data_IF_748598889081
#
_entry.id   IF_748598889081
#
_cell.length_a   1.000
_cell.length_b   1.000
_cell.length_c   1.000
_cell.angle_alpha   90.00
_cell.angle_beta   90.00
_cell.angle_gamma   90.00
#
_symmetry.space_group_name_H-M   'P 1'
#
loop_
_entity.id
_entity.type
_entity.pdbx_description
1 polymer ?
#
# COMPACT_ATOMS: atom_id res chain seq x y z
N UNK A 1 -4.25 33.13 -13.75
CA UNK A 1 -3.42 32.12 -13.38
C UNK A 1 -3.63 30.98 -12.47
N UNK A 2 -4.25 29.98 -12.81
CA UNK A 2 -4.54 28.96 -11.53
C UNK A 2 -2.95 28.23 -11.42
N UNK A 3 -2.34 28.43 -10.05
CA UNK A 3 -1.18 27.40 -9.15
C UNK A 3 -2.12 25.93 -9.28
N UNK A 4 -1.34 25.13 -9.70
CA UNK A 4 -1.86 23.76 -9.13
C UNK A 4 -1.22 23.34 -7.87
N UNK A 5 -2.45 24.06 -6.71
CA UNK A 5 -2.55 23.48 -5.24
C UNK A 5 -3.02 22.10 -5.05
N UNK A 6 -2.65 21.38 -5.44
CA UNK A 6 -3.09 19.98 -5.70
C UNK A 6 -2.78 19.61 -4.45
N UNK A 7 -3.84 19.43 -3.29
CA UNK A 7 -3.73 18.46 -2.24
C UNK A 7 -3.64 16.66 -2.70
N UNK A 8 -1.99 16.34 -2.62
CA UNK A 8 -0.85 15.63 -2.91
C UNK A 8 -1.78 14.54 -1.88
N UNK A 9 -2.46 13.42 -2.17
CA UNK A 9 -2.51 12.55 -1.58
C UNK A 9 -1.72 11.42 -1.26
N UNK A 10 -0.92 10.87 -0.53
CA UNK A 10 -0.26 9.95 -0.46
C UNK A 10 -1.08 8.31 -0.98
N UNK A 11 -1.10 7.60 -1.52
CA UNK A 11 -1.46 6.12 -1.58
C UNK A 11 -0.50 5.35 -1.50
N UNK A 12 -0.57 4.03 -0.66
CA UNK A 12 0.96 3.09 -0.62
C UNK A 12 -0.35 1.61 -0.94
N UNK A 13 0.65 1.07 -2.38
CA UNK A 13 -0.28 -0.42 -2.29
C UNK A 13 1.06 -1.56 -2.21
N UNK A 14 0.39 -2.52 -1.23
CA UNK A 14 1.68 -3.57 -0.65
C UNK A 14 1.14 -5.17 -1.52
N UNK A 15 2.32 -5.89 -2.02
CA UNK A 15 1.75 -6.80 -2.77
C UNK A 15 2.92 -8.07 -2.62
N UNK A 16 2.61 -9.13 -2.34
CA UNK A 16 3.34 -10.04 -2.31
C UNK A 16 3.47 -11.16 -3.58
N UNK A 17 4.88 -10.93 -3.89
CA UNK A 17 5.19 -12.01 -5.36
C UNK A 17 5.75 -12.84 -5.01
N UNK A 18 4.76 -14.14 -6.00
CA UNK A 18 5.52 -15.69 -6.01
C UNK A 18 6.02 -15.96 -7.70
N UNK A 19 6.31 -16.54 -7.93
CA UNK A 19 6.94 -17.48 -9.47
C UNK A 19 5.36 -17.39 -10.08
N UNK A 20 4.46 -17.52 -9.76
CA UNK A 20 3.52 -17.61 -9.99
C UNK A 20 2.14 -16.53 -10.22
N UNK A 21 3.08 -15.30 -10.20
CA UNK A 21 2.40 -14.12 -10.01
C UNK A 21 1.70 -12.95 -8.52
N UNK A 22 1.54 -12.36 -8.55
CA UNK A 22 0.88 -10.74 -7.80
C UNK A 22 -0.33 -11.69 -6.94
N UNK A 23 0.06 -11.87 -5.06
CA UNK A 23 -0.81 -12.52 -4.26
C UNK A 23 -0.82 -11.18 -3.01
N UNK A 24 -1.71 -11.80 -2.39
CA UNK A 24 -2.11 -11.00 -1.03
C UNK A 24 -2.05 -9.24 -1.68
N UNK A 25 -2.77 -8.90 -2.21
CA UNK A 25 -2.73 -7.29 -2.38
C UNK A 25 -3.46 -6.24 -1.70
N UNK A 26 -3.17 -5.08 -1.03
CA UNK A 26 -3.70 -4.20 -0.17
C UNK A 26 -2.74 -2.52 -0.97
N UNK A 27 -4.46 -2.04 -0.39
CA UNK A 27 -4.03 -0.32 -0.25
C UNK A 27 -4.40 0.13 0.86
N UNK A 28 -3.39 1.44 0.87
CA UNK A 28 -3.63 2.07 2.17
C UNK A 28 -3.60 3.92 1.74
N UNK A 29 -4.70 4.39 2.01
CA UNK A 29 -4.40 5.83 2.19
C UNK A 29 -3.84 6.11 2.61
N UNK A 30 -1.85 6.29 2.62
CA UNK A 30 -1.57 6.97 3.51
C UNK A 30 0.25 6.20 3.17
N UNK A 31 1.30 6.77 4.07
CA UNK A 31 2.00 5.80 4.12
C UNK A 31 2.09 5.16 4.84
N UNK A 32 2.68 3.78 4.62
CA UNK A 32 2.94 2.40 5.42
C UNK A 32 3.94 2.66 6.65
N UNK A 33 3.90 2.20 8.08
CA UNK A 33 4.37 2.18 9.07
C UNK A 33 4.58 0.52 9.44
N UNK A 34 5.57 -0.04 10.19
CA UNK A 34 5.64 -1.31 11.02
C UNK A 34 5.04 -1.69 11.26
N UNK A 35 3.69 -1.25 12.03
CA UNK A 35 2.49 -1.90 12.45
C UNK A 35 1.59 -2.36 11.29
N UNK A 36 0.92 -1.62 10.19
CA UNK A 36 0.33 -1.52 8.97
C UNK A 36 1.34 -3.06 8.28
N UNK A 37 2.38 -3.01 8.34
CA UNK A 37 3.40 -4.02 7.24
C UNK A 37 2.86 -5.31 7.87
N UNK A 38 3.35 -5.59 9.64
CA UNK A 38 2.87 -6.75 9.96
C UNK A 38 1.27 -7.26 10.23
N UNK A 39 0.22 -6.42 10.11
CA UNK A 39 -0.66 -6.81 9.89
C UNK A 39 -0.91 -7.19 8.38
N UNK A 40 0.12 -6.49 7.62
CA UNK A 40 -0.22 -7.22 6.08
C UNK A 40 0.29 -8.60 6.14
N UNK A 41 1.19 -8.67 6.66
CA UNK A 41 2.07 -10.18 6.97
C UNK A 41 1.03 -11.27 7.12
N UNK A 42 0.99 -11.02 8.80
CA UNK A 42 -0.58 -12.01 9.55
C UNK A 42 -1.55 -11.77 9.18
N UNK A 43 -2.31 -10.84 8.06
CA UNK A 43 -3.43 -10.90 7.96
C UNK A 43 -3.72 -11.34 6.23
N UNK A 44 -2.90 -10.85 5.77
CA UNK A 44 -2.98 -11.28 4.12
C UNK A 44 -2.14 -11.73 3.61
N UNK A 45 -0.97 -12.04 4.03
CA UNK A 45 -0.30 -13.47 3.66
C UNK A 45 -0.40 -14.66 3.88
N UNK A 46 -0.55 -14.90 5.54
CA UNK A 46 -0.94 -15.96 5.64
C UNK A 46 -2.40 -16.88 4.86
#
# INVERSE_FOLDING_TARGET
MGFPHGHRKTTTLVAGLRMTGMVAPMVLDGPINGDWFEAYVTKVLT
#
